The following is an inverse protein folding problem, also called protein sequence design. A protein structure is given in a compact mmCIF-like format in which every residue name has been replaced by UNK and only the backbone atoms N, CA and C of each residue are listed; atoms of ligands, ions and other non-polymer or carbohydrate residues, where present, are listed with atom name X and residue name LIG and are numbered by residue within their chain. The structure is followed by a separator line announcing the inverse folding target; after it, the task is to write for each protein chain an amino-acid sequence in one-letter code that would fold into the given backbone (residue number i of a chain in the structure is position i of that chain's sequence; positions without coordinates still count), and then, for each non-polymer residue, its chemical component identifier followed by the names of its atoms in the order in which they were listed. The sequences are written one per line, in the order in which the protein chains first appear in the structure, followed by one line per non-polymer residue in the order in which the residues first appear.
data_IF_536135217694
#
_entry.id   IF_536135217694
#
_cell.length_a   1.000
_cell.length_b   1.000
_cell.length_c   1.000
_cell.angle_alpha   90.00
_cell.angle_beta   90.00
_cell.angle_gamma   90.00
#
_symmetry.space_group_name_H-M   'P 1'
#
loop_
_entity.id
_entity.type
_entity.pdbx_description
1 polymer ?
#
# COMPACT_ATOMS: atom_id res chain seq x y z
N UNK A 1 -5.01 0.91 -3.52
CA UNK A 1 -5.30 -0.33 -3.11
C UNK A 1 -7.19 -0.69 -2.26
N UNK A 2 -7.88 -0.02 -2.99
CA UNK A 2 -9.80 0.33 -2.81
C UNK A 2 -10.41 -0.18 -3.16
N UNK A 3 -10.20 -1.04 -4.26
CA UNK A 3 -10.91 -1.66 -5.67
C UNK A 3 -12.07 -2.67 -4.73
N UNK A 4 -11.18 -3.68 -4.10
CA UNK A 4 -11.82 -4.99 -3.32
C UNK A 4 -12.48 -5.40 -2.46
N UNK A 5 -12.91 -3.59 -1.73
CA UNK A 5 -13.65 -3.90 -0.40
C UNK A 5 -15.10 -3.60 -0.96
N UNK A 6 -15.20 -3.43 -2.15
CA UNK A 6 -16.46 -2.67 -2.75
C UNK A 6 -17.33 -4.28 -2.62
N UNK A 7 -16.80 -4.93 -3.56
CA UNK A 7 -17.49 -5.95 -4.04
C UNK A 7 -18.15 -7.19 -3.15
N UNK A 8 -17.36 -7.33 -2.19
CA UNK A 8 -18.17 -8.07 -1.27
C UNK A 8 -18.96 -7.65 -0.64
N UNK A 9 -19.11 -6.15 0.11
CA UNK A 9 -20.46 -5.23 0.73
C UNK A 9 -20.98 -5.17 -0.44
N UNK A 10 -21.29 -4.81 -1.43
CA UNK A 10 -22.14 -4.45 -2.35
C UNK A 10 -22.88 -5.57 -3.04
N UNK A 11 -22.59 -6.81 -2.89
CA UNK A 11 -22.95 -8.45 -2.78
C UNK A 11 -23.71 -8.41 -1.72
N UNK A 12 -23.51 -8.78 -0.04
CA UNK A 12 -24.03 -8.55 1.12
C UNK A 12 -25.23 -7.69 0.67
N UNK A 13 -25.13 -6.65 0.47
CA UNK A 13 -26.32 -5.94 0.41
C UNK A 13 -27.42 -5.90 -0.93
N UNK A 14 -26.60 -6.39 -1.94
CA UNK A 14 -27.71 -6.50 -2.78
C UNK A 14 -28.62 -7.81 -2.69
N UNK A 15 -27.71 -9.41 -1.99
CA UNK A 15 -28.73 -10.25 -1.61
C UNK A 15 -30.15 -9.75 -0.33
N UNK A 16 -29.24 -8.95 0.57
CA UNK A 16 -30.37 -8.54 1.24
C UNK A 16 -31.62 -7.50 1.03
N UNK A 17 -31.53 -7.14 -0.33
CA UNK A 17 -32.17 -6.01 -0.74
C UNK A 17 -33.07 -6.86 -1.67
N UNK A 18 -33.16 -7.91 -2.66
CA UNK A 18 -33.27 -8.80 -3.01
C UNK A 18 -34.15 -9.64 -2.38
N UNK A 19 -33.83 -10.03 -1.35
CA UNK A 19 -34.31 -10.84 0.09
C UNK A 19 -35.89 -9.69 0.80
N UNK A 20 -35.78 -8.75 0.76
CA UNK A 20 -36.92 -7.98 1.50
C UNK A 20 -37.75 -7.97 0.31
N UNK A 21 -37.43 -7.61 -0.89
CA UNK A 21 -38.50 -7.71 -2.02
C UNK A 21 -39.09 -8.69 -2.24
N UNK A 22 -38.67 -10.14 -2.13
CA UNK A 22 -39.15 -11.35 -2.02
C UNK A 22 -39.95 -11.82 -0.97
N UNK A 23 -39.59 -11.16 0.45
CA UNK A 23 -40.41 -11.47 1.62
C UNK A 23 -41.66 -10.38 1.45
N UNK A 24 -42.11 -9.18 0.87
CA UNK A 24 -42.62 -8.71 0.47
C UNK A 24 -43.77 -9.10 -0.58
N UNK A 25 -43.16 -9.67 -1.26
CA UNK A 25 -44.24 -9.91 -2.56
C UNK A 25 -44.77 -11.23 -2.13
N UNK A 26 -44.46 -12.39 -1.45
CA UNK A 26 -44.72 -13.91 -1.74
C UNK A 26 -45.44 -14.49 -0.21
N UNK A 27 -44.89 -13.24 0.79
CA UNK A 27 -45.43 -14.09 2.31
C UNK A 27 -44.85 -15.17 2.76
N UNK A 28 -43.82 -15.28 3.58
CA UNK A 28 -43.49 -15.97 3.97
C UNK A 28 -43.50 -16.52 4.86
N UNK A 29 -43.42 -18.45 4.88
CA UNK A 29 -42.91 -19.41 6.39
C UNK A 29 -41.96 -19.29 7.02
N UNK A 30 -42.62 -19.10 8.31
CA UNK A 30 -41.82 -18.98 9.19
C UNK A 30 -40.10 -19.76 8.88
N UNK A 31 -40.39 -20.98 8.46
CA UNK A 31 -39.01 -21.42 8.15
C UNK A 31 -37.74 -20.37 7.49
N UNK A 32 -38.03 -20.26 6.63
CA UNK A 32 -37.32 -18.82 5.70
C UNK A 32 -36.02 -18.33 6.49
N UNK A 33 -37.26 -17.24 7.55
CA UNK A 33 -36.62 -16.33 8.45
C UNK A 33 -35.43 -17.19 9.07
N UNK A 34 -35.80 -18.66 9.84
CA UNK A 34 -34.55 -18.82 10.20
C UNK A 34 -33.77 -19.64 9.99
N UNK A 35 -33.62 -20.14 8.37
CA UNK A 35 -32.72 -20.28 7.47
C UNK A 35 -31.57 -19.36 7.27
N UNK A 36 -31.96 -18.13 7.08
CA UNK A 36 -31.61 -16.60 7.14
C UNK A 36 -30.61 -16.16 8.24
N UNK A 37 -31.23 -16.20 9.63
CA UNK A 37 -30.84 -15.91 10.69
C UNK A 37 -29.77 -16.67 11.17
N UNK A 38 -29.59 -18.29 10.65
CA UNK A 38 -28.46 -18.98 10.56
C UNK A 38 -27.50 -18.78 9.88
N UNK A 39 -27.96 -18.44 8.49
CA UNK A 39 -26.61 -18.09 7.47
C UNK A 39 -26.12 -16.75 8.10
N UNK A 40 -26.95 -15.65 8.17
CA UNK A 40 -26.27 -14.96 8.34
C UNK A 40 -25.53 -14.31 9.66
N UNK A 41 -25.89 -15.37 10.67
CA UNK A 41 -24.75 -15.51 12.19
C UNK A 41 -23.68 -16.10 11.84
N UNK A 42 -23.99 -16.94 10.84
CA UNK A 42 -22.53 -17.98 10.69
C UNK A 42 -21.25 -16.86 9.83
N UNK A 43 -22.21 -16.11 8.75
CA UNK A 43 -21.35 -15.11 8.31
C UNK A 43 -20.49 -14.16 8.82
N UNK A 44 -21.53 -13.79 10.30
CA UNK A 44 -21.13 -12.54 11.00
C UNK A 44 -20.29 -13.04 12.08
N UNK A 45 -20.22 -14.44 12.40
CA UNK A 45 -19.28 -14.64 13.14
C UNK A 45 -17.78 -15.50 12.39
N UNK A 46 -17.84 -16.19 11.13
CA UNK A 46 -17.10 -17.30 10.67
C UNK A 46 -16.53 -15.53 9.66
N UNK A 47 -16.61 -14.76 8.91
CA UNK A 47 -16.12 -13.80 8.76
C UNK A 47 -14.79 -12.85 9.34
N UNK A 48 -14.69 -12.65 10.34
CA UNK A 48 -13.71 -11.79 11.68
C UNK A 48 -12.74 -13.00 11.97
N UNK A 49 -12.79 -14.28 12.04
CA UNK A 49 -12.45 -15.71 12.43
C UNK A 49 -11.13 -15.62 10.76
N UNK A 50 -12.06 -15.83 9.76
CA UNK A 50 -11.59 -16.03 7.88
C UNK A 50 -10.43 -14.69 8.14
N UNK A 51 -10.77 -13.81 7.87
CA UNK A 51 -10.32 -12.87 7.69
C UNK A 51 -8.89 -12.12 8.07
N UNK A 52 -8.66 -12.30 9.49
CA UNK A 52 -7.79 -12.15 10.83
C UNK A 52 -6.53 -13.54 9.88
N UNK A 53 -7.57 -14.78 9.69
CA UNK A 53 -6.53 -15.78 9.18
C UNK A 53 -5.73 -15.60 8.26
N UNK A 54 -6.46 -15.08 7.16
CA UNK A 54 -6.14 -14.44 5.94
C UNK A 54 -5.07 -13.68 5.86
N UNK A 55 -5.37 -12.42 6.32
CA UNK A 55 -4.54 -11.31 6.86
C UNK A 55 -3.04 -11.63 7.56
N UNK A 56 -3.36 -12.48 8.36
CA UNK A 56 -2.00 -13.15 9.92
C UNK A 56 -1.37 -13.81 8.48
N UNK A 57 -1.69 -14.74 7.47
CA UNK A 57 -0.88 -15.52 6.33
C UNK A 57 -0.42 -14.96 5.51
N UNK A 58 -0.79 -13.76 5.07
CA UNK A 58 -0.06 -12.97 4.10
C UNK A 58 0.99 -11.68 5.10
N UNK A 59 0.87 -11.22 6.30
CA UNK A 59 1.48 -10.50 7.62
C UNK A 59 2.86 -11.79 7.35
N UNK A 60 2.69 -12.80 7.68
CA UNK A 60 3.53 -13.99 7.31
C UNK A 60 4.06 -14.42 6.33
N UNK A 61 3.93 -14.29 5.13
CA UNK A 61 4.54 -13.69 3.71
C UNK A 61 5.53 -12.86 3.56
N UNK A 62 4.99 -11.73 3.80
CA UNK A 62 5.90 -10.78 4.01
C UNK A 62 6.55 -10.92 4.64
N UNK A 63 7.19 -11.18 6.08
CA UNK A 63 8.11 -11.59 6.55
C UNK A 63 8.86 -12.78 6.27
N UNK A 64 8.69 -13.19 5.20
CA UNK A 64 9.86 -14.17 4.98
C UNK A 64 11.09 -13.71 4.80
N UNK A 65 12.30 -14.16 5.00
CA UNK A 65 13.49 -13.26 4.85
C UNK A 65 13.67 -13.10 3.81
N UNK A 66 13.53 -12.95 2.73
CA UNK A 66 13.49 -12.69 1.35
C UNK A 66 13.13 -11.15 1.42
N UNK A 67 11.67 -11.28 1.98
CA UNK A 67 10.80 -10.06 1.76
C UNK A 67 11.52 -9.37 2.71
N UNK A 68 12.20 -9.42 3.98
CA UNK A 68 12.39 -8.63 4.85
C UNK A 68 13.67 -7.95 4.08
N UNK A 69 14.64 -8.88 3.94
CA UNK A 69 15.43 -7.68 2.62
C UNK A 69 14.94 -7.02 1.85
N UNK A 70 14.05 -6.73 1.69
CA UNK A 70 13.49 -5.73 0.63
C UNK A 70 13.15 -4.57 1.52
N UNK A 71 12.51 -5.09 2.61
CA UNK A 71 12.34 -3.71 3.88
C UNK A 71 13.56 -3.36 4.44
N UNK A 72 14.43 -4.01 4.96
CA UNK A 72 15.43 -3.77 5.89
C UNK A 72 17.35 -4.19 4.92
N UNK A 73 17.64 -3.31 5.38
CA UNK A 73 19.11 -3.93 4.53
C UNK A 73 19.77 -2.58 3.89
N UNK A 74 21.09 -2.59 3.95
CA UNK A 74 22.02 -1.59 3.26
C UNK A 74 21.16 -1.04 1.79
N UNK A 75 21.17 0.45 1.93
CA UNK A 75 20.51 0.95 0.30
C UNK A 75 21.89 2.21 0.00
N UNK A 76 22.31 1.75 -0.84
CA UNK A 76 23.08 2.95 -1.83
C UNK A 76 22.18 3.57 -2.54
N UNK A 77 22.45 5.01 -2.42
CA UNK A 77 21.07 6.07 -3.94
C UNK A 77 22.49 6.98 -4.33
N UNK A 78 22.24 7.05 -5.34
CA UNK A 78 23.36 7.52 -6.17
C UNK A 78 23.06 8.64 -7.63
N UNK A 79 23.47 10.20 -7.38
CA UNK A 79 22.79 10.77 -8.41
C UNK A 79 23.81 10.62 -9.24
N UNK A 80 22.40 10.06 -10.81
CA UNK A 80 23.34 9.83 -11.85
C UNK A 80 22.74 11.04 -12.46
N UNK A 81 23.43 10.94 -14.15
CA UNK A 81 22.68 12.42 -15.32
C UNK A 81 21.53 12.38 -15.17
N UNK A 82 21.04 10.81 -15.84
CA UNK A 82 19.61 11.11 -16.33
C UNK A 82 18.04 10.50 -14.65
N UNK A 83 18.74 10.44 -13.49
CA UNK A 83 18.01 9.83 -12.63
C UNK A 83 18.64 9.67 -11.65
N UNK A 84 17.94 9.42 -10.31
CA UNK A 84 18.83 8.75 -9.24
C UNK A 84 18.70 7.42 -8.89
N UNK A 85 19.72 6.27 -9.29
CA UNK A 85 19.97 5.32 -8.71
C UNK A 85 19.95 4.58 -7.21
N UNK A 86 19.28 3.23 -7.26
CA UNK A 86 19.22 3.22 -5.84
C UNK A 86 19.65 1.73 -5.96
N UNK A 87 20.27 1.08 -5.14
CA UNK A 87 21.44 -0.01 -5.30
C UNK A 87 20.86 -0.96 -3.96
N UNK A 88 20.64 -1.94 -3.86
CA UNK A 88 20.48 -2.88 -2.52
C UNK A 88 21.34 -4.95 -2.72
N UNK A 89 21.16 -5.05 -1.76
CA UNK A 89 21.81 -6.79 -2.06
C UNK A 89 20.09 -7.28 -2.76
N UNK A 90 19.08 -6.42 -2.97
CA UNK A 90 18.27 -7.71 -3.73
C UNK A 90 17.69 -6.52 -4.93
N UNK A 91 17.60 -5.67 -4.91
CA UNK A 91 16.88 -4.67 -5.37
C UNK A 91 18.05 -3.51 -6.67
N UNK A 92 18.30 -3.43 -7.75
CA UNK A 92 18.84 -2.15 -8.38
C UNK A 92 17.81 -1.95 -9.00
N UNK A 93 17.22 -0.17 -8.84
CA UNK A 93 16.46 0.39 -10.03
C UNK A 93 16.66 1.85 -9.99
N UNK A 94 16.20 2.81 -10.34
CA UNK A 94 16.33 3.87 -11.16
C UNK A 94 14.93 4.40 -11.34
N UNK A 95 15.36 5.88 -10.78
CA UNK A 95 14.29 6.66 -10.82
C UNK A 95 14.65 8.15 -11.87
N UNK A 96 14.17 8.13 -12.71
CA UNK A 96 14.49 9.37 -13.76
C UNK A 96 13.95 10.37 -13.21
N UNK A 97 14.30 11.65 -13.38
CA UNK A 97 14.21 13.24 -12.72
C UNK A 97 12.95 13.18 -12.60
N UNK A 98 12.48 13.04 -13.99
CA UNK A 98 10.41 13.02 -14.06
C UNK A 98 9.77 12.37 -13.54
N UNK A 99 9.81 11.49 -12.50
CA UNK A 99 9.71 10.51 -11.53
C UNK A 99 9.83 11.25 -9.98
N UNK A 100 10.89 12.19 -10.19
CA UNK A 100 10.19 13.26 -8.66
C UNK A 100 10.21 14.27 -8.44
N UNK A 101 8.92 14.37 -7.88
CA UNK A 101 8.16 15.56 -7.58
C UNK A 101 8.54 16.60 -6.49
N UNK A 102 8.86 16.19 -5.65
CA UNK A 102 9.33 16.94 -4.24
C UNK A 102 10.43 16.20 -3.72
N UNK A 103 11.12 17.09 -3.23
CA UNK A 103 11.91 16.58 -1.95
C UNK A 103 11.53 17.85 -0.63
N UNK A 104 11.43 16.55 0.34
CA UNK A 104 10.96 17.14 1.68
C UNK A 104 11.63 16.85 2.54
N UNK A 105 12.20 17.61 3.79
CA UNK A 105 12.82 17.53 4.64
C UNK A 105 12.59 17.93 6.67
N UNK A 106 11.93 16.33 6.95
CA UNK A 106 11.78 17.33 8.55
C UNK A 106 11.99 16.58 9.92
N UNK A 107 12.51 16.77 9.98
CA UNK A 107 13.38 16.41 11.65
C UNK A 107 14.60 15.66 11.00
N UNK A 108 14.75 14.68 11.61
CA UNK A 108 15.83 13.49 11.16
C UNK A 108 15.55 12.44 9.81
N UNK A 109 14.57 13.02 9.22
CA UNK A 109 14.41 12.13 7.60
C UNK A 109 14.24 13.25 6.41
N UNK A 110 14.56 12.91 5.44
CA UNK A 110 14.20 13.05 4.09
C UNK A 110 13.55 12.29 3.36
N UNK A 111 12.22 12.79 2.55
CA UNK A 111 11.57 12.42 1.56
C UNK A 111 11.64 13.06 0.37
N UNK A 112 11.61 12.22 -0.55
CA UNK A 112 12.03 12.29 -2.16
C UNK A 112 10.91 11.45 -2.48
N UNK A 113 9.70 12.48 -2.91
CA UNK A 113 8.73 11.80 -3.38
C UNK A 113 8.13 11.87 -4.78
N UNK A 114 8.27 10.04 -4.97
CA UNK A 114 7.85 9.17 -6.20
C UNK A 114 6.38 9.76 -6.60
N UNK A 115 5.52 10.36 -6.10
CA UNK A 115 4.08 10.15 -6.55
C UNK A 115 3.86 10.36 -5.08
N UNK A 116 2.22 10.74 -5.78
CA UNK A 116 1.51 11.24 -3.90
C UNK A 116 1.11 9.93 -3.50
N UNK A 117 1.30 8.78 -3.10
CA UNK A 117 1.37 7.55 -2.42
C UNK A 117 2.99 6.89 -2.49
N UNK A 118 3.81 7.46 -2.95
CA UNK A 118 4.73 6.77 -2.74
C UNK A 118 5.97 7.79 -2.41
N UNK A 119 7.15 7.28 -1.51
CA UNK A 119 8.43 8.55 -1.14
C UNK A 119 9.45 7.38 -1.27
N UNK A 120 10.83 7.80 -1.29
CA UNK A 120 12.17 7.24 -0.70
C UNK A 120 12.36 7.84 0.61
N UNK A 121 12.57 7.54 1.70
CA UNK A 121 12.44 7.56 3.14
C UNK A 121 14.47 7.71 3.16
N UNK A 122 14.80 8.59 3.44
CA UNK A 122 16.52 8.55 3.87
C UNK A 122 16.29 8.99 5.82
N UNK A 123 16.70 8.68 6.27
CA UNK A 123 16.67 8.55 7.95
C UNK A 123 18.45 8.64 7.78
N UNK A 124 18.37 10.36 8.51
CA UNK A 124 19.79 10.75 8.37
C UNK A 124 20.64 10.22 9.21
N UNK A 125 20.17 9.52 10.84
CA UNK A 125 20.53 8.72 11.59
C UNK A 125 21.07 7.76 11.14
N UNK A 126 21.06 6.82 9.34
CA UNK A 126 21.25 5.55 9.52
C UNK A 126 22.14 6.04 7.95
N UNK A 127 22.76 6.97 7.70
CA UNK A 127 23.36 7.53 6.70
C UNK A 127 25.05 6.72 7.67
N UNK A 128 25.53 5.82 6.97
CA UNK A 128 26.73 5.56 7.15
C UNK A 128 28.32 5.55 6.08
N UNK A 129 27.64 6.14 4.81
CA UNK A 129 28.97 6.49 3.96
C UNK A 129 28.22 7.45 3.19
N UNK A 130 29.31 8.33 2.60
CA UNK A 130 28.59 9.79 1.98
C UNK A 130 28.71 10.80 2.31
N UNK A 131 28.33 12.03 1.94
CA UNK A 131 28.51 13.54 2.12
C UNK A 131 26.84 13.77 2.23
N UNK A 132 25.77 13.97 2.82
CA UNK A 132 24.75 13.94 2.78
C UNK A 132 24.24 15.34 2.30
N UNK A 133 25.36 16.49 2.68
CA UNK A 133 25.00 17.71 2.11
C UNK A 133 24.96 18.08 0.89
N UNK A 134 26.22 17.37 1.09
CA UNK A 134 26.74 17.45 -0.72
C UNK A 134 25.58 16.55 -1.94
N UNK A 135 25.28 15.46 -1.29
CA UNK A 135 23.87 15.11 -2.19
C UNK A 135 22.72 15.88 -2.29
N UNK A 136 22.47 16.37 -0.93
CA UNK A 136 21.06 17.44 -1.09
C UNK A 136 21.48 18.61 -1.80
N UNK A 137 22.57 19.17 -1.92
CA UNK A 137 22.98 19.93 -2.66
C UNK A 137 22.72 19.96 -4.22
N UNK A 138 23.40 18.72 -4.44
CA UNK A 138 23.44 18.19 -6.14
C UNK A 138 21.96 17.73 -6.50
N UNK A 139 21.23 17.48 -5.59
CA UNK A 139 20.10 16.51 -5.31
C UNK A 139 19.11 18.32 -6.21
N UNK A 140 18.99 19.21 -4.74
CA UNK A 140 18.20 20.12 -5.42
C UNK A 140 18.80 21.49 -6.44
N UNK A 141 20.14 21.13 -7.32
CA UNK A 141 20.65 21.36 -8.30
C UNK A 141 19.69 20.94 -9.58
N UNK A 142 19.66 19.39 -9.63
CA UNK A 142 19.64 18.83 -10.47
C UNK A 142 17.65 18.61 -10.60
N UNK A 143 17.04 18.69 -9.30
CA UNK A 143 15.35 18.93 -9.37
C UNK A 143 15.19 19.98 -9.80
N UNK A 144 14.41 19.94 -11.56
CA UNK A 144 13.61 21.30 -11.64
C UNK A 144 12.13 20.66 -12.00
N UNK A 145 11.23 20.94 -10.51
CA UNK A 145 10.20 20.71 -10.64
C UNK A 145 9.18 20.86 -11.64
N UNK A 146 9.39 21.33 -13.07
CA UNK A 146 8.77 22.32 -13.89
C UNK A 146 8.84 21.46 -15.39
N UNK A 147 9.13 20.31 -15.86
CA UNK A 147 9.12 19.91 -16.93
C UNK A 147 7.69 19.02 -17.08
N UNK A 148 6.54 19.87 -16.99
CA UNK A 148 5.33 19.88 -17.52
C UNK A 148 5.12 18.48 -18.16
N UNK A 149 4.61 17.12 -17.80
CA UNK A 149 3.69 16.65 -18.50
C UNK A 149 2.46 17.26 -19.78
N UNK A 150 2.72 18.21 -20.70
CA UNK A 150 1.99 18.16 -21.80
C UNK A 150 0.87 16.67 -22.38
#
# INVERSE_FOLDING_TARGET
MRRQQVGGTALCLLVLLLDTCRVIFFGTPFFSLIFYALLSGTVAFGYPTYFRSFFRRGIRRLKSEENTKLITGWREIEIERDGISMKSEIFEGKIAWAGLESIETEGQHTFLMTGATSAIVIPHEHIVEGDYRAFLAELGEKHHPNQTLR
#
